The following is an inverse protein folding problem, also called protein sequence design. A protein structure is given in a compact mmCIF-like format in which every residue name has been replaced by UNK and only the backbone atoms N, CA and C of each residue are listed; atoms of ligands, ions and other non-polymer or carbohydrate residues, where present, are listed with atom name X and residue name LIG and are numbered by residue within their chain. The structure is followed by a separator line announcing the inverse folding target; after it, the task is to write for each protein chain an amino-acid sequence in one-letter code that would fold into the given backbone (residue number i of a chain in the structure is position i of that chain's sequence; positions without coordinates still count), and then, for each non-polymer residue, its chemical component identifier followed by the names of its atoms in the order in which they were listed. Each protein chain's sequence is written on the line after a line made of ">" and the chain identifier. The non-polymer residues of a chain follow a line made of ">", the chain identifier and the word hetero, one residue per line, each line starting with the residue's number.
data_IF_325288693545
#
_entry.id   IF_325288693545
#
_cell.length_a   1.000
_cell.length_b   1.000
_cell.length_c   1.000
_cell.angle_alpha   90.00
_cell.angle_beta   90.00
_cell.angle_gamma   90.00
#
_symmetry.space_group_name_H-M   'P 1'
#
loop_
_entity.id
_entity.type
_entity.pdbx_description
1 polymer ?
#
# COMPACT_ATOMS: atom_id res chain seq x y z
N UNK A 1 -18.52 17.43 10.72
CA UNK A 1 -17.04 16.59 10.79
C UNK A 1 -16.29 17.13 11.65
N UNK A 2 -15.90 16.84 12.71
CA UNK A 2 -14.68 18.04 13.30
C UNK A 2 -13.53 17.57 12.58
N UNK A 3 -12.51 18.71 13.03
CA UNK A 3 -11.10 18.97 12.01
C UNK A 3 -10.36 17.61 12.67
N UNK A 4 -10.09 17.43 13.71
CA UNK A 4 -9.89 15.90 13.79
C UNK A 4 -10.09 14.50 13.76
N UNK A 5 -11.46 14.30 13.21
CA UNK A 5 -11.71 13.46 12.17
C UNK A 5 -11.39 13.50 11.14
N UNK A 6 -11.13 14.30 10.46
CA UNK A 6 -11.05 15.11 9.01
C UNK A 6 -9.68 14.40 9.13
N UNK A 7 -8.55 15.34 9.96
CA UNK A 7 -7.00 14.86 9.75
C UNK A 7 -6.84 13.73 10.32
N UNK A 8 -7.79 12.70 10.96
CA UNK A 8 -7.45 11.77 11.65
C UNK A 8 -7.42 10.49 10.18
N UNK A 9 -8.89 10.84 8.96
CA UNK A 9 -8.84 10.52 8.05
C UNK A 9 -8.34 10.50 6.77
N UNK A 10 -7.76 11.62 7.09
CA UNK A 10 -6.58 12.16 5.86
C UNK A 10 -4.93 11.25 6.13
N UNK A 11 -4.35 11.17 7.13
CA UNK A 11 -3.88 10.53 7.73
C UNK A 11 -3.67 9.15 7.34
N UNK A 12 -4.86 8.29 7.99
CA UNK A 12 -5.13 6.46 7.67
C UNK A 12 -5.22 6.71 6.46
N UNK A 13 -5.61 7.21 5.54
CA UNK A 13 -5.97 6.79 4.37
C UNK A 13 -4.69 7.73 3.41
N UNK A 14 -3.91 8.17 3.88
CA UNK A 14 -2.34 9.01 3.52
C UNK A 14 -1.39 7.47 3.70
N UNK A 15 -1.35 7.00 5.20
CA UNK A 15 -0.58 5.27 5.52
C UNK A 15 -0.93 4.63 4.29
N UNK A 16 -2.52 4.09 4.61
CA UNK A 16 -2.79 3.09 3.38
C UNK A 16 -2.70 3.23 2.50
N UNK A 17 -2.73 4.02 1.43
CA UNK A 17 -2.14 4.61 0.05
C UNK A 17 -0.75 3.65 -0.29
N UNK A 18 0.42 4.63 1.09
CA UNK A 18 1.80 4.42 0.71
C UNK A 18 1.94 3.03 0.62
N UNK A 19 0.69 2.03 1.73
CA UNK A 19 1.20 1.01 2.50
C UNK A 19 0.89 -0.16 1.03
N UNK A 20 -0.04 0.23 0.34
CA UNK A 20 -0.91 -0.40 -1.08
C UNK A 20 0.42 0.06 -2.05
N UNK A 21 1.48 0.66 -2.40
CA UNK A 21 2.10 1.34 -3.37
C UNK A 21 3.94 1.07 -3.17
N UNK A 22 3.85 1.40 -1.92
CA UNK A 22 5.30 1.37 -2.21
C UNK A 22 6.05 -0.04 -1.81
N UNK A 23 5.27 -0.77 -0.95
CA UNK A 23 6.25 -2.50 -1.40
C UNK A 23 5.71 -2.47 -2.34
N UNK A 24 4.74 -2.61 -3.45
CA UNK A 24 4.56 -3.50 -4.52
C UNK A 24 5.54 -3.06 -5.55
N UNK A 25 5.69 -1.36 -5.28
CA UNK A 25 6.41 -0.51 -6.52
C UNK A 25 8.18 -1.13 -5.93
N UNK A 26 8.22 -1.06 -5.13
CA UNK A 26 9.70 -1.88 -4.67
C UNK A 26 10.15 -3.51 -5.02
N UNK A 27 9.05 -4.21 -5.34
CA UNK A 27 9.03 -5.29 -5.48
C UNK A 27 9.22 -5.29 -7.34
N UNK A 28 8.92 -4.48 -8.04
CA UNK A 28 8.23 -4.10 -9.53
C UNK A 28 9.61 -3.90 -9.86
N UNK A 29 10.33 -2.71 -9.35
CA UNK A 29 11.35 -2.19 -9.36
C UNK A 29 12.59 -2.94 -9.23
N UNK A 30 12.89 -4.22 -8.17
CA UNK A 30 13.50 -4.96 -7.81
C UNK A 30 14.21 -5.93 -8.29
N UNK A 31 12.76 -6.69 -8.67
CA UNK A 31 12.61 -7.44 -10.12
C UNK A 31 13.24 -7.21 -11.31
N UNK A 32 12.93 -6.13 -12.03
CA UNK A 32 13.08 -5.80 -12.95
C UNK A 32 14.37 -5.00 -13.51
N UNK A 33 15.12 -4.39 -12.06
CA UNK A 33 16.60 -4.37 -12.11
C UNK A 33 17.22 -5.30 -12.19
N UNK A 34 16.61 -6.66 -11.53
CA UNK A 34 17.73 -8.28 -11.54
C UNK A 34 17.61 -8.61 -12.76
N UNK A 35 16.65 -8.50 -13.35
CA UNK A 35 15.78 -9.62 -14.42
C UNK A 35 16.12 -9.28 -15.92
N UNK A 36 15.86 -7.99 -15.76
CA UNK A 36 15.45 -7.17 -17.08
C UNK A 36 14.53 -7.88 -17.84
N UNK A 37 13.33 -8.50 -16.87
CA UNK A 37 11.80 -8.40 -17.47
C UNK A 37 10.69 -8.26 -16.88
N UNK A 38 10.37 -7.15 -17.53
CA UNK A 38 9.16 -6.14 -17.58
C UNK A 38 7.82 -7.22 -17.09
N UNK A 39 7.57 -8.13 -17.65
CA UNK A 39 6.41 -8.60 -17.89
C UNK A 39 6.47 -9.65 -16.57
N UNK A 40 7.55 -10.09 -16.08
CA UNK A 40 7.55 -10.61 -14.67
C UNK A 40 7.86 -9.92 -13.59
N UNK A 41 8.10 -8.83 -13.84
CA UNK A 41 8.44 -7.42 -13.23
C UNK A 41 7.00 -6.97 -12.74
N UNK A 42 5.82 -7.05 -13.80
CA UNK A 42 4.65 -6.49 -13.72
C UNK A 42 3.61 -7.44 -13.11
N UNK A 43 3.64 -8.79 -13.54
CA UNK A 43 3.46 -9.59 -12.74
C UNK A 43 2.87 -10.02 -11.06
N UNK A 44 4.35 -9.80 -11.01
CA UNK A 44 4.85 -9.65 -9.48
C UNK A 44 4.16 -8.47 -8.50
N UNK A 45 4.81 -7.37 -8.82
CA UNK A 45 4.64 -5.85 -9.10
C UNK A 45 3.00 -5.87 -8.34
N UNK A 46 2.57 -5.94 -9.67
CA UNK A 46 0.98 -5.95 -9.72
C UNK A 46 -0.01 -7.24 -8.87
N UNK A 47 0.64 -8.26 -9.13
CA UNK A 47 -0.15 -9.23 -8.19
C UNK A 47 0.59 -8.70 -6.58
N UNK A 48 1.21 -8.54 -6.08
CA UNK A 48 1.09 -8.36 -5.26
C UNK A 48 0.51 -6.82 -4.36
N UNK A 49 0.30 -6.15 -5.08
CA UNK A 49 -0.87 -4.96 -4.79
C UNK A 49 -1.75 -5.47 -4.38
N UNK A 50 -2.69 -6.56 -5.48
CA UNK A 50 -4.34 -6.63 -5.24
C UNK A 50 -4.01 -7.72 -3.51
N UNK A 51 -2.97 -8.18 -3.90
CA UNK A 51 -2.88 -8.82 -2.16
C UNK A 51 -3.46 -7.62 -1.60
N UNK A 52 -2.28 -7.02 -0.58
CA UNK A 52 -2.41 -6.37 -0.25
C UNK A 52 -3.90 -5.23 -0.11
N UNK A 53 -3.98 -5.02 -1.11
CA UNK A 53 -5.82 -4.27 -1.11
C UNK A 53 -6.59 -5.39 -0.23
N UNK A 54 -6.86 -6.64 -0.38
CA UNK A 54 -7.34 -7.80 0.05
C UNK A 54 -7.23 -7.63 1.86
N UNK A 55 -5.86 -7.12 1.87
CA UNK A 55 -6.27 -7.12 3.57
C UNK A 55 -6.33 -5.59 3.97
N UNK A 56 -6.99 -4.91 3.10
CA UNK A 56 -6.75 -3.14 3.16
C UNK A 56 -7.78 -2.65 4.36
N UNK A 57 -8.60 -3.83 4.96
CA UNK A 57 -9.40 -3.62 5.96
C UNK A 57 -9.14 -3.85 6.82
N UNK A 58 -7.92 -4.46 7.29
CA UNK A 58 -7.54 -4.66 8.74
C UNK A 58 -6.25 -4.22 8.35
N UNK A 59 -5.46 -3.66 7.70
CA UNK A 59 -4.62 -2.53 7.87
C UNK A 59 -5.07 -0.86 8.15
N UNK A 60 -5.92 -1.03 7.52
CA UNK A 60 -7.03 0.63 8.33
C UNK A 60 -7.35 0.76 9.27
N UNK A 61 -7.80 -0.55 9.76
CA UNK A 61 -8.16 -0.63 11.24
C UNK A 61 -7.20 -0.84 12.16
N UNK A 62 -5.75 -1.46 11.84
CA UNK A 62 -4.51 -1.05 12.65
C UNK A 62 -4.27 -0.18 12.72
N UNK A 63 -4.01 0.92 11.18
CA UNK A 63 -3.57 2.22 11.45
C UNK A 63 -4.22 3.40 12.17
N UNK A 64 -5.66 3.27 12.35
CA UNK A 64 -6.98 3.82 13.10
C UNK A 64 -6.56 3.64 14.43
N UNK A 65 -6.24 2.42 14.92
CA UNK A 65 -5.84 2.23 16.79
C UNK A 65 -4.30 2.45 16.52
N UNK A 66 -3.67 2.94 15.80
CA UNK A 66 -2.28 3.85 15.72
C UNK A 66 -2.17 5.04 16.29
N UNK A 67 -3.19 5.50 15.50
CA UNK A 67 -3.50 7.03 15.38
C UNK A 67 -4.45 7.55 15.80
N UNK A 68 -4.78 6.53 17.39
CA UNK A 68 -5.40 7.05 17.91
C UNK A 68 -5.34 7.39 19.14
#
# INVERSE_FOLDING_TARGET
>A
MSTEIATKTIWVSTFLAMILTLPPLGLFLGIYFLTGNIIVSAILGFGSHFIILAFSSKISKLLSNVMS
#
